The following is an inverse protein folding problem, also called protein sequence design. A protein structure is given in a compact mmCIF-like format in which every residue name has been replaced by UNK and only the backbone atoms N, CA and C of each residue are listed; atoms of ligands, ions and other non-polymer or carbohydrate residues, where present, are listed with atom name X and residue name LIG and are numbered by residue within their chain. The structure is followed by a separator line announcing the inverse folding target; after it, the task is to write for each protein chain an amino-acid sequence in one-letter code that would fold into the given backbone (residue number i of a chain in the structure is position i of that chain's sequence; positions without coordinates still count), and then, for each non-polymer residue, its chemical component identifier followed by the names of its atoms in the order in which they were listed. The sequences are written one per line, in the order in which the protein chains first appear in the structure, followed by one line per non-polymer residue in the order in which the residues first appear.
data_IF_105083343916
#
_entry.id   IF_105083343916
#
_cell.length_a   1.000
_cell.length_b   1.000
_cell.length_c   1.000
_cell.angle_alpha   90.00
_cell.angle_beta   90.00
_cell.angle_gamma   90.00
#
_symmetry.space_group_name_H-M   'P 1'
#
loop_
_entity.id
_entity.type
_entity.pdbx_description
1 polymer ?
#
# COMPACT_ATOMS: atom_id res chain seq x y z
N UNK A 1 -6.04 -8.71 13.94
CA UNK A 1 -6.04 -8.90 12.56
C UNK A 1 -5.93 -7.07 12.34
N UNK A 2 -5.13 -6.78 11.11
CA UNK A 2 -4.60 -5.20 10.65
C UNK A 2 -5.76 -5.69 8.93
N UNK A 3 -6.09 -4.75 8.52
CA UNK A 3 -7.11 -4.05 7.21
C UNK A 3 -6.28 -2.71 6.79
N UNK A 4 -5.95 -3.01 5.77
CA UNK A 4 -5.42 -1.67 5.13
C UNK A 4 -5.76 -1.22 3.53
N UNK A 5 -5.83 -0.05 3.33
CA UNK A 5 -6.24 0.36 1.71
C UNK A 5 -5.53 1.19 1.61
N UNK A 6 -5.45 1.65 0.37
CA UNK A 6 -5.05 3.20 -0.01
C UNK A 6 -5.93 3.37 -1.07
N UNK A 7 -5.87 4.99 -1.80
CA UNK A 7 -7.09 5.15 -2.87
C UNK A 7 -6.02 6.13 -3.50
N UNK A 8 -6.23 6.92 -4.34
CA UNK A 8 -5.72 7.76 -5.14
C UNK A 8 -6.83 8.77 -6.34
N UNK A 9 -6.22 9.54 -6.33
CA UNK A 9 -7.37 10.65 -6.97
C UNK A 9 -5.98 11.71 -8.06
N UNK A 10 -6.70 12.34 -8.74
CA UNK A 10 -5.92 13.36 -9.41
C UNK A 10 -4.79 14.58 -8.74
N UNK A 11 -5.97 14.77 -7.18
CA UNK A 11 -5.79 15.55 -6.34
C UNK A 11 -4.57 14.96 -5.06
N UNK A 12 -4.94 13.72 -4.66
CA UNK A 12 -4.36 13.04 -3.35
C UNK A 12 -4.68 11.85 -3.22
N UNK A 13 -3.33 11.38 -2.73
CA UNK A 13 -2.84 9.77 -2.70
C UNK A 13 -3.33 9.65 -1.26
N UNK A 14 -3.90 8.49 -0.57
CA UNK A 14 -4.01 8.75 0.81
C UNK A 14 -4.14 6.83 1.25
N UNK A 15 -3.43 5.85 2.14
CA UNK A 15 -3.49 4.97 2.93
C UNK A 15 -4.04 5.11 4.36
N UNK A 16 -4.47 4.16 4.75
CA UNK A 16 -5.04 3.70 6.25
C UNK A 16 -5.06 2.66 6.54
N UNK A 17 -4.86 2.62 7.62
CA UNK A 17 -4.15 0.88 8.84
C UNK A 17 -5.81 0.98 9.45
N UNK A 18 -6.70 -0.10 9.54
CA UNK A 18 -7.23 -0.27 10.78
C UNK A 18 -6.63 -1.64 11.89
N UNK A 19 -7.11 -1.84 13.22
CA UNK A 19 -7.22 -2.50 13.70
C UNK A 19 -8.21 -3.66 13.82
N UNK A 20 -8.59 -4.76 13.67
CA UNK A 20 -10.41 -5.30 14.09
C UNK A 20 -9.83 -6.56 15.17
N UNK A 21 -10.30 -6.17 16.24
CA UNK A 21 -10.39 -6.93 17.26
C UNK A 21 -12.03 -7.65 17.36
N UNK A 22 -12.54 -8.93 16.64
CA UNK A 22 -13.84 -9.57 17.13
C UNK A 22 -14.67 -8.48 16.03
N UNK A 23 -15.61 -7.68 17.08
CA UNK A 23 -16.65 -6.77 17.00
C UNK A 23 -15.57 -5.22 16.42
N UNK A 24 -14.71 -5.04 17.63
CA UNK A 24 -14.01 -3.70 17.20
C UNK A 24 -13.30 -3.51 15.92
N UNK A 25 -13.49 -2.22 15.79
CA UNK A 25 -12.62 -1.81 14.40
C UNK A 25 -12.12 -0.61 14.78
N UNK A 26 -11.12 0.20 14.95
CA UNK A 26 -10.22 1.57 15.45
C UNK A 26 -8.90 1.31 14.34
N UNK A 27 -8.77 2.97 13.60
CA UNK A 27 -8.31 3.63 12.55
C UNK A 27 -7.09 3.54 14.00
N UNK A 28 -5.94 3.32 13.32
CA UNK A 28 -4.75 3.08 14.09
C UNK A 28 -3.95 4.18 13.53
N UNK A 29 -3.73 4.25 11.93
CA UNK A 29 -3.01 5.71 11.35
C UNK A 29 -3.61 5.62 9.86
N UNK A 30 -4.00 6.56 9.67
CA UNK A 30 -3.39 7.38 8.33
C UNK A 30 -2.63 8.07 7.57
N UNK A 31 -2.41 8.08 6.27
CA UNK A 31 -1.18 9.14 6.13
C UNK A 31 -1.55 9.37 4.75
N UNK A 32 -1.91 10.75 3.81
CA UNK A 32 -1.74 11.35 2.85
C UNK A 32 -1.13 12.22 2.32
N UNK A 33 -0.51 11.80 0.88
CA UNK A 33 0.19 12.53 -0.06
C UNK A 33 -0.01 13.46 -1.17
N UNK A 34 0.21 14.41 -1.73
CA UNK A 34 -0.35 15.13 -2.64
C UNK A 34 0.86 14.65 -4.26
N UNK A 35 0.06 14.59 -5.54
CA UNK A 35 1.10 14.19 -6.57
C UNK A 35 1.97 15.16 -6.75
N UNK A 36 3.25 14.58 -7.29
CA UNK A 36 3.90 15.31 -8.03
C UNK A 36 3.65 16.48 -8.66
N UNK A 37 3.68 18.01 -8.98
CA UNK A 37 3.75 19.18 -10.17
C UNK A 37 4.24 18.99 -10.84
N UNK A 38 5.10 18.05 -10.97
CA UNK A 38 6.51 17.90 -12.06
C UNK A 38 5.70 16.60 -13.01
N UNK A 39 5.33 16.95 -14.16
CA UNK A 39 5.08 15.72 -14.90
C UNK A 39 3.48 15.59 -14.81
N UNK A 40 2.87 14.72 -15.75
CA UNK A 40 1.46 14.05 -16.11
C UNK A 40 1.58 12.74 -15.50
N UNK A 41 1.05 12.41 -14.01
CA UNK A 41 0.34 11.07 -13.97
C UNK A 41 -0.96 10.56 -14.25
N UNK A 42 -0.73 9.02 -14.66
CA UNK A 42 -1.87 8.42 -14.89
C UNK A 42 -1.97 8.09 -13.56
N UNK A 43 -3.88 7.35 -13.47
CA UNK A 43 -4.55 7.15 -12.30
C UNK A 43 -3.75 5.93 -11.38
N UNK A 44 -3.43 5.01 -12.39
CA UNK A 44 -2.80 3.70 -12.38
C UNK A 44 -1.58 3.85 -11.43
N UNK A 45 -0.42 5.15 -11.87
CA UNK A 45 0.67 5.22 -11.34
C UNK A 45 0.26 5.91 -9.91
N UNK A 46 -0.76 6.77 -9.89
CA UNK A 46 -0.67 7.63 -8.43
C UNK A 46 -1.40 6.44 -7.40
N UNK A 47 -2.24 5.59 -7.97
CA UNK A 47 -2.79 4.24 -7.33
C UNK A 47 -1.63 3.25 -6.52
N UNK A 48 -0.23 3.04 -7.25
CA UNK A 48 0.94 2.43 -7.19
C UNK A 48 1.44 3.36 -6.06
N UNK A 49 1.64 4.08 -6.51
CA UNK A 49 2.46 5.00 -5.14
C UNK A 49 1.06 5.39 -3.68
N UNK A 50 0.23 5.49 -3.87
CA UNK A 50 -0.85 5.53 -2.40
C UNK A 50 -0.66 3.96 -2.03
N UNK A 51 -0.51 3.04 -3.10
CA UNK A 51 -0.07 1.61 -2.31
C UNK A 51 1.41 1.02 -1.62
N UNK A 52 2.19 2.13 -2.15
CA UNK A 52 3.41 1.93 -1.81
C UNK A 52 3.90 2.97 0.11
N UNK A 53 2.86 4.40 0.01
CA UNK A 53 3.06 5.00 1.37
C UNK A 53 2.21 3.86 2.07
N UNK A 54 1.19 3.01 1.40
CA UNK A 54 0.73 2.05 2.57
C UNK A 54 1.47 1.00 2.86
N UNK A 55 1.92 0.48 2.03
CA UNK A 55 3.28 -1.05 2.31
C UNK A 55 4.34 -0.21 3.47
N UNK A 56 4.90 0.72 3.17
CA UNK A 56 5.68 1.79 3.92
C UNK A 56 5.04 1.92 5.58
N UNK A 57 3.68 2.40 5.29
CA UNK A 57 3.23 3.02 7.02
C UNK A 57 2.60 1.18 7.87
N UNK A 58 2.43 0.47 6.93
CA UNK A 58 1.92 -1.02 7.66
C UNK A 58 3.29 -1.07 8.39
N UNK A 59 4.48 -1.45 7.46
CA UNK A 59 5.81 -1.69 7.73
C UNK A 59 6.25 -1.14 9.10
N UNK A 60 6.14 0.18 8.98
CA UNK A 60 6.56 1.01 10.99
C UNK A 60 5.00 0.44 11.51
N UNK A 61 3.96 0.56 11.52
CA UNK A 61 3.27 0.37 12.32
C UNK A 61 3.27 -1.26 13.28
N UNK A 62 3.42 -2.32 12.02
CA UNK A 62 3.47 -3.82 12.39
C UNK A 62 4.63 -3.51 12.99
N UNK A 63 5.67 -3.16 12.94
CA UNK A 63 7.31 -3.82 13.77
C UNK A 63 7.00 -2.34 15.05
N UNK A 64 6.28 -1.71 15.39
CA UNK A 64 5.66 -1.15 16.71
C UNK A 64 4.85 -2.53 17.33
N UNK A 65 3.79 -1.89 16.70
CA UNK A 65 2.49 -3.32 17.12
C UNK A 65 2.94 -4.66 17.84
N UNK A 66 4.06 -5.24 16.95
CA UNK A 66 3.93 -6.58 17.19
C UNK A 66 5.35 -6.84 18.53
N UNK A 67 5.76 -6.01 18.55
CA UNK A 67 6.21 -6.13 20.23
C UNK A 67 5.50 -5.88 21.87
N UNK A 68 3.75 -5.60 21.37
CA UNK A 68 2.66 -5.31 22.42
C UNK A 68 1.49 -6.75 22.00
N UNK A 69 1.13 -6.69 20.85
CA UNK A 69 -0.03 -7.51 20.24
C UNK A 69 0.14 -8.66 19.11
N UNK A 70 0.02 -9.69 19.07
CA UNK A 70 0.19 -10.74 18.45
C UNK A 70 -1.09 -9.87 17.02
N UNK A 71 -0.40 -10.38 16.02
CA UNK A 71 -0.66 -9.61 14.74
C UNK A 71 -0.92 -11.15 14.01
N UNK A 72 -2.52 -12.21 13.94
CA UNK A 72 -2.82 -12.93 13.47
C UNK A 72 -2.87 -13.01 11.75
N UNK A 73 -3.23 -11.74 11.15
CA UNK A 73 -3.67 -11.51 10.07
C UNK A 73 -3.16 -10.23 9.38
N UNK A 74 -3.17 -9.94 8.03
CA UNK A 74 -2.64 -8.61 7.72
C UNK A 74 -3.50 -8.76 6.38
N UNK A 75 -4.37 -7.57 6.01
CA UNK A 75 -5.02 -8.00 4.65
C UNK A 75 -5.11 -6.68 3.95
N UNK A 76 -4.48 -6.35 2.98
CA UNK A 76 -4.52 -5.54 1.68
C UNK A 76 -5.88 -5.45 0.56
N UNK A 77 -6.40 -4.42 0.86
CA UNK A 77 -7.23 -3.79 0.01
C UNK A 77 -6.96 -3.08 -1.02
N UNK A 78 -7.18 -3.07 -2.50
CA UNK A 78 -7.20 -2.38 -3.31
C UNK A 78 -8.10 -3.06 -4.44
N UNK A 79 -8.93 -1.39 -5.29
CA UNK A 79 -9.75 -1.83 -5.83
C UNK A 79 -9.11 -1.92 -7.99
N UNK A 80 -8.00 -1.25 -7.28
CA UNK A 80 -7.12 -1.28 -8.89
C UNK A 80 -7.02 -2.33 -9.22
N UNK A 81 -7.63 -3.20 -10.47
CA UNK A 81 -7.55 -4.23 -11.17
C UNK A 81 -6.07 -4.31 -12.11
N UNK A 82 -5.71 -3.02 -12.15
CA UNK A 82 -4.53 -2.67 -12.71
C UNK A 82 -3.20 -2.80 -11.69
N UNK A 83 -3.66 -2.36 -10.59
CA UNK A 83 -2.82 -2.34 -9.53
C UNK A 83 -2.09 -3.41 -9.20
N UNK A 84 -2.98 -4.59 -8.75
CA UNK A 84 -3.11 -5.74 -8.84
C UNK A 84 -2.48 -6.74 -9.22
N UNK A 85 -2.94 -6.74 -11.09
CA UNK A 85 -2.26 -7.21 -11.87
C UNK A 85 -0.68 -7.20 -12.03
N UNK A 86 -0.10 -5.71 -11.98
CA UNK A 86 1.00 -4.92 -11.91
C UNK A 86 2.01 -5.77 -10.34
N UNK A 87 1.22 -5.90 -9.33
CA UNK A 87 2.33 -7.07 -8.66
C UNK A 87 2.04 -8.54 -8.23
N UNK A 88 0.76 -9.18 -8.94
CA UNK A 88 0.69 -10.50 -9.39
C UNK A 88 1.73 -11.05 -10.44
N UNK A 89 2.57 -10.12 -11.36
CA UNK A 89 3.27 -10.05 -12.65
C UNK A 89 4.89 -10.17 -11.65
N UNK A 90 6.10 -11.39 -11.98
CA UNK A 90 6.88 -11.20 -11.51
C UNK A 90 8.00 -11.00 -11.90
N UNK A 91 7.38 -10.56 -13.23
CA UNK A 91 8.52 -9.58 -14.09
C UNK A 91 7.76 -8.12 -14.65
N UNK A 92 7.50 -7.33 -13.54
CA UNK A 92 6.97 -5.88 -14.44
C UNK A 92 7.64 -5.04 -15.02
N UNK A 93 8.68 -5.42 -15.42
CA UNK A 93 10.28 -4.60 -15.85
C UNK A 93 10.04 -4.32 -17.59
N UNK A 94 9.31 -5.13 -18.06
CA UNK A 94 8.94 -5.65 -19.98
C UNK A 94 7.77 -4.85 -20.04
N UNK A 95 6.78 -4.92 -18.72
CA UNK A 95 5.80 -4.25 -19.68
C UNK A 95 5.17 -2.81 -18.66
N UNK A 96 6.04 -2.41 -17.93
CA UNK A 96 4.83 -1.52 -16.79
C UNK A 96 5.83 -0.23 -16.62
N UNK A 97 7.41 -0.20 -17.51
CA UNK A 97 8.26 0.79 -16.76
C UNK A 97 9.15 0.95 -15.69
N UNK A 98 9.63 1.94 -15.64
CA UNK A 98 10.63 1.99 -14.08
C UNK A 98 10.26 2.40 -13.14
N UNK A 99 9.28 3.06 -13.03
CA UNK A 99 8.44 3.46 -11.73
C UNK A 99 7.07 2.41 -11.21
N UNK A 100 6.60 1.84 -12.10
CA UNK A 100 6.37 0.88 -11.71
C UNK A 100 6.72 -0.63 -11.08
N UNK A 101 7.79 -0.70 -11.91
CA UNK A 101 8.91 -1.57 -11.48
C UNK A 101 9.65 -1.36 -10.47
N UNK A 102 10.08 -0.26 -9.83
CA UNK A 102 10.35 -0.05 -8.43
C UNK A 102 9.75 -0.24 -7.73
N UNK A 103 8.57 0.45 -7.47
CA UNK A 103 6.88 0.65 -6.69
C UNK A 103 7.15 -1.28 -6.38
N UNK A 104 6.56 -1.93 -7.08
CA UNK A 104 6.41 -3.33 -7.05
C UNK A 104 7.58 -4.20 -6.37
N UNK A 105 8.88 -4.19 -7.11
CA UNK A 105 10.13 -4.92 -5.87
C UNK A 105 10.04 -4.41 -4.74
N UNK A 106 9.83 -2.43 -4.37
CA UNK A 106 10.01 -2.67 -2.75
C UNK A 106 8.45 -3.17 -2.19
N UNK A 107 7.31 -3.03 -2.51
CA UNK A 107 5.84 -3.60 -1.85
C UNK A 107 6.52 -5.07 -1.33
N UNK A 108 6.64 -6.24 -2.60
CA UNK A 108 7.51 -7.09 -2.45
C UNK A 108 8.13 -7.64 -1.61
N UNK A 109 8.83 -6.90 -1.63
CA UNK A 109 10.42 -6.74 -0.55
C UNK A 109 9.63 -6.76 1.30
N UNK A 110 8.88 -5.35 0.96
CA UNK A 110 8.49 -5.19 2.10
C UNK A 110 7.47 -6.33 2.73
N UNK A 111 7.01 -6.93 1.58
CA UNK A 111 5.78 -8.18 2.11
C UNK A 111 6.74 -9.51 2.66
N UNK A 112 8.06 -9.65 2.21
CA UNK A 112 8.29 -10.72 3.31
C UNK A 112 8.90 -10.58 4.28
N UNK A 113 8.52 -9.42 5.26
CA UNK A 113 8.52 -9.29 6.47
C UNK A 113 7.81 -9.12 7.52
N UNK A 114 6.59 -9.71 7.38
CA UNK A 114 5.60 -9.67 8.09
C UNK A 114 5.28 -11.78 7.81
#
# INVERSE_FOLDING_TARGET
MLMRTSDASTSAMAAYLYVKQGNHKELLVAKSKLPSIKGVHTIPKLEMNALTIDRRLTLTTYEELKKTVSVDALYLLSDSDTVLNWLKNDDPTKVTGVLVSNRVKEIKRIAVKF
#
